data_IF_019262230535
#
_entry.id   IF_019262230535
#
_cell.length_a   1.000
_cell.length_b   1.000
_cell.length_c   1.000
_cell.angle_alpha   90.00
_cell.angle_beta   90.00
_cell.angle_gamma   90.00
#
_symmetry.space_group_name_H-M   'P 1'
#
loop_
_entity.id
_entity.type
_entity.pdbx_description
1 polymer ?
#
# COMPACT_ATOMS: atom_id res chain seq x y z
N UNK A 1 10.84 -63.21 -2.73
CA UNK A 1 12.83 -63.34 -2.60
C UNK A 1 13.45 -63.08 -4.16
N UNK A 2 14.17 -61.96 -4.38
CA UNK A 2 14.39 -61.59 -5.15
C UNK A 2 15.79 -61.04 -5.56
N UNK A 3 16.93 -61.86 -5.56
CA UNK A 3 18.67 -61.74 -5.10
C UNK A 3 18.58 -60.30 -6.07
N UNK A 4 19.26 -59.33 -5.42
CA UNK A 4 19.96 -58.51 -6.82
C UNK A 4 21.24 -58.55 -6.48
N UNK A 5 22.26 -58.64 -7.24
CA UNK A 5 23.79 -58.72 -7.74
C UNK A 5 24.35 -57.22 -7.17
N UNK A 6 25.24 -57.32 -6.19
CA UNK A 6 26.42 -56.15 -5.97
C UNK A 6 27.29 -55.98 -6.96
N UNK A 7 27.76 -55.58 -7.70
CA UNK A 7 29.20 -55.71 -8.64
C UNK A 7 29.45 -53.72 -8.88
N UNK A 8 30.86 -53.84 -8.37
CA UNK A 8 31.54 -52.71 -7.79
C UNK A 8 31.83 -52.05 -9.47
N UNK A 9 31.84 -50.82 -9.86
CA UNK A 9 32.50 -50.25 -10.61
C UNK A 9 33.68 -49.35 -9.92
N UNK A 10 34.97 -49.31 -9.66
CA UNK A 10 35.58 -47.76 -9.05
C UNK A 10 36.30 -47.58 -10.32
N UNK A 11 35.50 -46.03 -11.13
CA UNK A 11 36.51 -45.49 -11.61
C UNK A 11 36.74 -44.10 -10.81
N UNK A 12 37.86 -44.12 -11.44
CA UNK A 12 39.36 -43.37 -10.42
C UNK A 12 38.87 -42.15 -11.67
N UNK A 13 38.83 -40.84 -11.03
CA UNK A 13 38.50 -39.80 -11.66
C UNK A 13 39.95 -38.49 -11.37
N UNK A 14 41.71 -38.64 -11.55
CA UNK A 14 42.46 -37.85 -11.50
C UNK A 14 41.86 -36.93 -12.28
N UNK A 15 41.18 -35.63 -11.93
CA UNK A 15 41.08 -34.27 -12.07
C UNK A 15 41.93 -33.53 -11.15
N UNK A 16 42.88 -32.88 -12.24
CA UNK A 16 44.30 -31.43 -11.76
C UNK A 16 42.89 -30.83 -11.48
N UNK A 17 42.74 -30.10 -10.15
CA UNK A 17 41.87 -29.09 -9.41
C UNK A 17 42.84 -28.16 -9.84
N UNK A 18 43.11 -27.03 -10.50
CA UNK A 18 43.72 -26.05 -11.01
C UNK A 18 43.17 -24.74 -9.79
N UNK A 19 43.36 -24.62 -8.60
CA UNK A 19 42.59 -23.86 -7.62
C UNK A 19 43.48 -22.44 -8.33
N UNK A 20 42.85 -22.15 -9.23
CA UNK A 20 42.56 -20.48 -9.24
C UNK A 20 42.52 -19.93 -7.98
N UNK A 21 43.22 -19.14 -7.58
CA UNK A 21 43.15 -18.49 -6.21
C UNK A 21 42.52 -17.03 -6.81
N UNK A 22 41.04 -16.95 -6.94
CA UNK A 22 39.93 -15.49 -7.01
C UNK A 22 40.19 -15.01 -5.86
N UNK A 23 40.59 -14.11 -5.69
CA UNK A 23 40.34 -13.32 -4.59
C UNK A 23 39.09 -13.17 -3.78
N UNK A 24 38.68 -13.40 -2.61
CA UNK A 24 37.44 -13.49 -2.17
C UNK A 24 36.81 -12.40 -2.24
N UNK A 25 35.76 -11.97 -3.12
CA UNK A 25 34.50 -10.69 -3.42
C UNK A 25 33.85 -10.18 -1.99
N UNK A 26 34.51 -10.50 -1.00
CA UNK A 26 33.82 -10.06 0.29
C UNK A 26 34.10 -9.01 0.38
N UNK A 27 35.32 -8.03 -0.08
CA UNK A 27 35.79 -6.92 0.72
C UNK A 27 34.98 -5.64 -0.40
N UNK A 28 34.61 -5.85 -1.21
CA UNK A 28 33.47 -4.88 -2.34
C UNK A 28 32.16 -4.24 -1.65
N UNK A 29 31.59 -5.36 -1.24
CA UNK A 29 30.59 -5.31 -1.09
C UNK A 29 30.05 -5.02 0.75
N UNK A 30 31.22 -5.13 1.46
CA UNK A 30 31.31 -4.42 2.60
C UNK A 30 31.28 -2.95 2.71
N UNK A 31 32.24 -2.17 1.88
CA UNK A 31 32.57 -0.93 1.81
C UNK A 31 31.37 -0.11 0.81
N UNK A 32 30.97 -0.70 0.23
CA UNK A 32 29.57 -0.13 -0.49
C UNK A 32 28.52 0.10 0.23
N UNK A 33 28.08 -1.46 1.18
CA UNK A 33 27.24 -1.13 2.30
C UNK A 33 27.32 0.16 3.24
N UNK A 34 28.87 0.52 3.82
CA UNK A 34 28.97 1.68 4.38
C UNK A 34 28.74 2.88 4.23
N UNK A 35 29.20 3.18 2.33
CA UNK A 35 28.52 4.40 2.03
C UNK A 35 27.42 4.47 1.86
N UNK A 36 26.59 3.91 1.55
CA UNK A 36 24.82 3.63 1.83
C UNK A 36 24.09 4.21 3.06
N UNK A 37 25.01 3.46 4.29
CA UNK A 37 24.81 4.60 5.57
C UNK A 37 25.00 5.63 5.68
N UNK A 38 25.92 6.15 5.68
CA UNK A 38 26.31 7.04 5.30
C UNK A 38 25.93 8.10 4.87
N UNK A 39 25.12 8.21 4.05
CA UNK A 39 24.36 8.67 3.00
C UNK A 39 23.02 8.93 3.30
N UNK A 40 22.51 8.11 4.27
CA UNK A 40 21.11 7.76 4.78
C UNK A 40 21.45 8.61 6.00
N UNK A 41 22.15 8.55 6.60
CA UNK A 41 22.57 9.51 7.94
C UNK A 41 22.63 10.98 7.92
N UNK A 42 23.17 11.19 6.67
CA UNK A 42 23.61 12.55 6.14
C UNK A 42 22.13 13.05 5.73
N UNK A 43 21.51 12.61 5.15
CA UNK A 43 19.98 12.92 4.94
C UNK A 43 18.92 12.79 5.70
N UNK A 44 19.40 12.30 6.48
CA UNK A 44 18.12 12.29 8.14
C UNK A 44 18.58 13.71 8.54
N UNK A 45 19.95 13.85 8.64
CA UNK A 45 20.62 15.18 9.67
C UNK A 45 20.13 16.33 8.84
N UNK A 46 19.74 16.30 7.43
CA UNK A 46 19.57 17.33 6.73
C UNK A 46 17.95 17.37 6.99
N UNK A 47 17.19 16.55 6.82
CA UNK A 47 15.83 16.29 6.94
C UNK A 47 15.27 16.88 8.67
N UNK A 48 16.37 16.84 9.52
CA UNK A 48 15.97 17.06 11.07
C UNK A 48 16.17 18.84 10.72
N UNK A 49 17.42 18.84 10.46
CA UNK A 49 17.67 20.78 9.95
C UNK A 49 16.67 21.64 9.32
N UNK A 50 15.27 21.01 9.05
CA UNK A 50 14.67 21.64 8.17
C UNK A 50 14.99 21.27 6.57
N UNK A 51 16.24 20.70 6.24
CA UNK A 51 16.73 20.85 4.67
C UNK A 51 15.34 19.13 4.00
N UNK A 52 14.36 18.55 4.39
CA UNK A 52 13.57 18.13 4.35
C UNK A 52 14.10 17.61 2.49
N UNK A 53 13.70 18.95 1.77
CA UNK A 53 13.56 18.80 0.13
C UNK A 53 14.91 18.13 -0.45
N UNK A 54 15.78 18.43 -0.04
CA UNK A 54 17.20 18.12 -0.11
C UNK A 54 17.84 16.66 0.26
N UNK A 55 17.45 16.12 1.58
CA UNK A 55 17.82 14.62 2.08
C UNK A 55 17.04 14.24 0.70
N UNK A 56 15.74 14.35 0.74
CA UNK A 56 14.62 13.52 -0.48
C UNK A 56 15.49 13.43 -1.37
N UNK A 57 15.33 14.62 -2.43
CA UNK A 57 16.53 14.98 -3.84
C UNK A 57 17.65 14.08 -3.68
N UNK A 58 18.16 14.18 -2.38
CA UNK A 58 19.46 13.36 -2.52
C UNK A 58 19.49 11.72 -2.74
N UNK A 59 18.84 11.71 -1.80
CA UNK A 59 18.50 10.04 -2.08
C UNK A 59 17.56 9.56 -3.48
N UNK A 60 16.80 9.94 -3.94
CA UNK A 60 16.49 9.97 -5.12
C UNK A 60 16.78 9.82 -6.38
N UNK A 61 18.41 10.81 -6.19
CA UNK A 61 19.67 10.63 -7.19
C UNK A 61 20.14 9.83 -7.11
N UNK A 62 20.75 9.18 -5.71
CA UNK A 62 21.18 7.92 -5.79
C UNK A 62 20.29 6.57 -6.21
N UNK A 63 19.01 6.82 -5.97
CA UNK A 63 18.14 5.84 -6.04
C UNK A 63 17.92 5.43 -7.69
N UNK A 64 18.19 6.72 -8.71
CA UNK A 64 18.42 6.54 -9.74
C UNK A 64 19.32 6.27 -10.66
N UNK A 65 20.70 5.92 -10.38
CA UNK A 65 21.93 6.11 -10.74
C UNK A 65 22.34 4.26 -11.02
N UNK A 66 21.27 3.91 -10.69
CA UNK A 66 21.30 2.35 -11.30
C UNK A 66 22.29 1.05 -10.80
N UNK A 67 23.75 2.11 -9.98
CA UNK A 67 24.35 0.93 -9.84
C UNK A 67 24.28 0.17 -8.66
N UNK A 68 23.37 0.17 -7.83
CA UNK A 68 23.67 -0.33 -6.53
C UNK A 68 22.61 -1.51 -6.68
N UNK A 69 23.04 -2.62 -5.01
CA UNK A 69 22.49 -3.32 -4.97
C UNK A 69 21.07 -3.37 -4.42
N UNK A 70 20.36 -4.90 -4.60
CA UNK A 70 18.79 -4.63 -4.46
C UNK A 70 18.66 -4.26 -2.70
N UNK A 71 19.54 -4.93 -2.04
CA UNK A 71 19.74 -4.47 -0.36
C UNK A 71 19.87 -3.20 -0.11
N UNK A 72 20.61 -2.40 -0.71
CA UNK A 72 21.31 -1.10 -0.37
C UNK A 72 20.05 -0.14 -1.33
N UNK A 73 19.19 -0.35 -2.23
CA UNK A 73 17.76 0.53 -2.77
C UNK A 73 16.93 0.05 -2.18
N UNK A 74 17.22 -0.89 -1.21
CA UNK A 74 15.36 -1.06 -0.28
C UNK A 74 16.05 -0.36 1.13
N UNK A 75 17.03 -0.27 1.37
CA UNK A 75 17.55 0.91 2.47
C UNK A 75 17.69 2.45 2.36
N UNK A 76 17.83 2.41 1.20
CA UNK A 76 17.40 3.96 0.25
C UNK A 76 15.70 4.57 0.36
N UNK A 77 15.53 3.18 0.13
CA UNK A 77 13.70 3.58 -0.44
C UNK A 77 13.19 3.48 1.16
N UNK A 78 13.55 2.36 2.59
CA UNK A 78 13.02 2.79 3.78
C UNK A 78 13.71 4.05 3.97
N UNK A 79 14.76 4.82 4.25
CA UNK A 79 15.09 5.72 4.66
C UNK A 79 14.58 7.00 3.98
N UNK A 80 13.80 7.25 2.69
CA UNK A 80 13.22 7.98 1.91
C UNK A 80 11.91 8.07 2.26
N UNK A 81 11.60 7.03 2.80
CA UNK A 81 9.79 6.65 3.18
C UNK A 81 9.82 7.46 4.56
N UNK A 82 10.59 6.94 5.28
CA UNK A 82 10.97 7.30 6.70
C UNK A 82 10.74 9.17 6.83
N UNK A 83 11.58 9.50 5.93
CA UNK A 83 11.91 11.26 5.94
C UNK A 83 10.91 11.64 5.19
N UNK A 84 9.78 10.90 4.29
CA UNK A 84 9.18 11.55 3.48
C UNK A 84 7.61 12.04 4.20
N UNK A 85 7.75 11.13 5.45
CA UNK A 85 6.34 10.78 6.14
C UNK A 85 6.19 11.24 7.56
N UNK A 86 7.66 11.20 7.72
CA UNK A 86 8.04 11.53 9.19
C UNK A 86 7.74 13.19 9.63
N UNK A 87 6.53 13.65 10.58
CA UNK A 87 6.53 15.27 11.00
C UNK A 87 7.36 15.48 12.03
N UNK A 88 7.86 16.69 11.62
CA UNK A 88 9.25 17.55 12.10
C UNK A 88 8.31 18.79 13.23
N UNK A 89 7.17 19.08 13.00
CA UNK A 89 6.74 19.87 13.69
C UNK A 89 4.97 19.71 14.20
N UNK A 90 5.07 19.27 15.38
CA UNK A 90 3.98 19.75 16.28
C UNK A 90 3.08 19.93 15.77
N UNK A 91 2.63 21.55 15.42
CA UNK A 91 1.88 21.79 14.86
C UNK A 91 1.07 21.73 13.86
N UNK A 92 2.39 20.68 12.56
CA UNK A 92 1.95 19.96 11.67
C UNK A 92 1.20 18.78 11.65
N UNK A 93 1.79 18.15 12.57
CA UNK A 93 0.88 16.89 12.77
C UNK A 93 -0.49 17.14 13.77
N UNK A 94 -0.55 17.84 14.36
CA UNK A 94 -1.68 17.94 15.28
C UNK A 94 -2.83 18.42 14.12
N UNK A 95 -2.57 19.13 12.92
CA UNK A 95 -3.33 19.93 12.33
C UNK A 95 -3.82 18.64 11.32
N UNK A 96 -2.57 17.66 10.89
CA UNK A 96 -2.93 16.87 9.86
C UNK A 96 -3.87 15.66 10.62
N UNK A 97 -3.52 15.46 12.63
CA UNK A 97 -4.73 14.41 12.90
C UNK A 97 -5.75 14.66 13.14
N UNK A 98 -6.44 16.13 13.37
CA UNK A 98 -7.49 16.99 13.19
C UNK A 98 -8.19 16.47 11.32
N UNK A 99 -7.29 16.58 10.74
CA UNK A 99 -7.85 16.12 9.33
C UNK A 99 -7.80 15.13 9.47
N UNK A 100 -7.43 14.42 9.59
CA UNK A 100 -7.91 12.90 10.00
C UNK A 100 -9.37 12.59 10.49
N UNK A 101 -9.27 12.93 11.56
CA UNK A 101 -10.81 13.07 12.48
C UNK A 101 -11.71 13.50 11.76
N UNK A 102 -11.81 14.89 10.76
CA UNK A 102 -12.54 15.06 10.35
C UNK A 102 -12.88 14.19 8.73
N UNK A 103 -12.18 13.39 8.55
CA UNK A 103 -12.18 12.15 7.65
C UNK A 103 -12.91 11.48 7.93
N UNK A 104 -12.45 10.50 9.03
CA UNK A 104 -13.50 9.60 9.76
C UNK A 104 -14.98 10.20 10.16
N UNK A 105 -15.53 11.29 10.18
CA UNK A 105 -16.92 11.42 10.26
C UNK A 105 -17.28 12.04 8.58
N UNK A 106 -16.56 11.78 7.67
CA UNK A 106 -16.69 12.41 6.36
C UNK A 106 -17.03 13.74 6.03
N UNK A 107 -16.65 14.24 7.10
CA UNK A 107 -16.58 15.68 7.03
C UNK A 107 -15.38 16.33 5.95
N UNK A 108 -15.54 15.97 4.35
CA UNK A 108 -14.46 15.53 3.55
C UNK A 108 -13.82 17.20 3.10
N UNK A 109 -14.68 18.62 3.29
CA UNK A 109 -14.11 20.07 3.11
C UNK A 109 -13.76 20.47 4.32
N UNK A 110 -13.64 20.08 5.93
CA UNK A 110 -13.28 20.14 6.94
C UNK A 110 -12.05 19.55 6.74
N UNK A 111 -11.70 17.97 6.51
CA UNK A 111 -10.34 17.50 6.57
C UNK A 111 -9.55 18.07 5.33
N UNK A 112 -10.24 18.34 4.17
CA UNK A 112 -9.34 19.14 3.12
C UNK A 112 -8.52 20.52 3.73
N UNK A 113 -9.92 20.74 4.55
CA UNK A 113 -9.14 22.50 5.06
C UNK A 113 -7.37 22.26 5.82
N UNK A 114 -7.90 21.44 6.63
CA UNK A 114 -6.57 20.65 7.68
C UNK A 114 -5.87 20.20 7.03
N UNK A 115 -5.62 19.40 6.11
CA UNK A 115 -4.72 18.86 5.42
C UNK A 115 -4.22 19.91 4.69
N UNK A 116 -4.72 20.75 3.98
CA UNK A 116 -3.99 22.25 3.30
C UNK A 116 -3.64 22.95 4.23
N UNK A 117 -3.63 23.45 5.64
CA UNK A 117 -2.91 23.88 6.55
C UNK A 117 -1.68 22.95 7.06
N UNK A 118 -1.73 21.59 7.07
CA UNK A 118 -0.54 20.80 7.25
C UNK A 118 0.77 21.23 6.20
N UNK A 119 0.05 20.63 5.54
CA UNK A 119 0.39 20.63 3.77
C UNK A 119 1.82 22.27 3.84
N UNK A 120 0.45 23.43 4.59
CA UNK A 120 1.88 24.61 4.19
C UNK A 120 2.91 24.40 5.54
N UNK A 121 2.78 24.15 6.28
CA UNK A 121 3.45 23.90 7.25
C UNK A 121 4.47 22.95 6.92
N UNK A 122 4.22 21.52 6.01
CA UNK A 122 5.52 20.32 5.64
C UNK A 122 4.75 20.26 4.69
N UNK A 123 5.53 21.21 3.44
CA UNK A 123 5.01 20.91 1.59
C UNK A 123 5.22 19.49 1.26
N UNK A 124 6.41 19.14 1.39
CA UNK A 124 7.08 17.86 0.88
C UNK A 124 6.84 16.24 1.76
N UNK A 125 6.06 17.16 2.87
CA UNK A 125 5.58 15.68 3.18
C UNK A 125 4.15 14.78 3.05
N UNK A 126 4.77 13.48 2.81
CA UNK A 126 3.86 12.82 1.49
C UNK A 126 2.63 12.10 2.07
N UNK A 127 2.78 11.98 3.64
CA UNK A 127 1.20 11.42 4.60
C UNK A 127 0.45 12.45 4.12
N UNK A 128 0.85 13.56 4.25
CA UNK A 128 -0.54 14.66 4.21
C UNK A 128 -0.51 14.87 2.85
N UNK A 129 0.28 14.31 1.52
CA UNK A 129 0.21 14.67 -0.14
C UNK A 129 -1.29 13.12 -0.26
N UNK A 130 -0.98 12.41 0.28
CA UNK A 130 -1.64 11.01 0.20
C UNK A 130 -3.05 11.34 0.79
N UNK A 131 -3.20 11.68 1.87
CA UNK A 131 -4.17 11.97 2.68
C UNK A 131 -5.12 12.77 2.20
N UNK A 132 -4.96 13.77 1.21
CA UNK A 132 -5.39 14.67 0.19
C UNK A 132 -6.02 13.96 -0.94
N UNK A 133 -5.30 13.06 -1.43
CA UNK A 133 -5.47 12.35 -2.37
C UNK A 133 -7.03 11.50 -1.91
N UNK A 134 -6.46 10.57 -0.90
CA UNK A 134 -7.46 9.81 -0.30
C UNK A 134 -8.63 10.78 0.16
N UNK A 135 -8.87 11.85 0.99
CA UNK A 135 -10.20 12.51 1.06
C UNK A 135 -10.57 12.86 -0.86
N UNK A 136 -9.58 12.70 -1.59
CA UNK A 136 -10.89 13.36 -2.96
C UNK A 136 -11.36 11.87 -3.53
N UNK A 137 -10.86 11.21 -3.15
CA UNK A 137 -11.25 9.69 -3.50
C UNK A 137 -12.14 9.66 -2.96
N UNK A 138 -12.22 9.37 -1.34
CA UNK A 138 -13.36 9.35 -0.32
C UNK A 138 -14.78 10.20 -0.82
N UNK A 139 -14.64 11.71 -1.28
CA UNK A 139 -15.49 12.52 -2.05
C UNK A 139 -16.26 12.05 -3.14
N UNK A 140 -15.42 11.07 -3.84
CA UNK A 140 -15.56 10.46 -5.60
C UNK A 140 -15.37 11.98 -6.42
N UNK A 141 -14.10 12.65 -5.66
CA UNK A 141 -13.96 13.39 -6.91
C UNK A 141 -12.23 13.07 -7.50
N UNK A 142 -12.48 11.90 -7.93
CA UNK A 142 -11.50 10.85 -8.78
C UNK A 142 -9.95 11.76 -9.26
N UNK A 143 -10.80 12.85 -10.35
CA UNK A 143 -9.99 13.59 -11.17
C UNK A 143 -9.39 14.23 -10.14
N UNK A 144 -9.67 14.81 -9.56
CA UNK A 144 -9.02 15.83 -8.23
C UNK A 144 -7.88 15.07 -7.77
N UNK A 145 -8.43 13.58 -7.49
CA UNK A 145 -7.12 13.07 -6.47
C UNK A 145 -6.05 12.29 -7.73
N UNK A 146 -6.66 12.26 -8.66
CA UNK A 146 -5.47 11.61 -9.58
C UNK A 146 -4.33 12.78 -10.34
N UNK A 147 -4.97 14.01 -10.53
CA UNK A 147 -4.06 15.21 -10.62
C UNK A 147 -2.99 15.45 -9.14
N UNK A 148 -3.51 15.13 -8.25
CA UNK A 148 -3.16 15.42 -7.00
C UNK A 148 -1.85 14.34 -6.92
N UNK A 149 -2.56 13.15 -7.24
CA UNK A 149 -1.12 12.18 -6.64
C UNK A 149 -0.19 12.20 -7.81
N UNK A 150 -0.48 12.53 -9.23
CA UNK A 150 0.31 12.65 -10.31
C UNK A 150 1.68 13.31 -9.62
N UNK A 151 1.03 15.03 -9.72
CA UNK A 151 1.99 15.31 -8.87
C UNK A 151 2.92 15.57 -7.96
N UNK A 152 2.15 14.95 -6.68
CA UNK A 152 3.21 14.40 -5.66
C UNK A 152 3.87 13.54 -6.02
N UNK A 153 3.82 12.64 -7.03
CA UNK A 153 4.55 11.61 -7.31
C UNK A 153 5.58 12.35 -8.44
N UNK A 154 5.62 13.08 -8.93
CA UNK A 154 6.81 13.56 -9.98
C UNK A 154 7.94 14.03 -8.90
N UNK A 155 7.50 14.72 -7.66
CA UNK A 155 8.37 15.11 -6.46
C UNK A 155 8.95 13.88 -5.71
N UNK A 156 8.28 12.89 -5.42
CA UNK A 156 8.44 11.77 -4.46
C UNK A 156 7.78 10.41 -5.37
N UNK A 157 8.86 10.05 -6.36
CA UNK A 157 8.39 9.23 -7.59
C UNK A 157 8.79 7.68 -6.76
N UNK A 158 9.53 6.98 -5.48
CA UNK A 158 9.37 5.99 -5.01
C UNK A 158 8.34 6.01 -3.74
N UNK A 159 7.74 6.83 -3.38
CA UNK A 159 6.61 6.58 -2.47
C UNK A 159 5.21 5.77 -2.81
N UNK A 160 5.37 4.52 -1.90
CA UNK A 160 4.47 3.03 -2.38
C UNK A 160 2.90 3.72 -2.09
N UNK A 161 2.87 4.55 -1.25
CA UNK A 161 1.58 4.90 -0.90
C UNK A 161 1.02 6.15 -2.16
N UNK A 162 1.38 6.81 -2.34
CA UNK A 162 1.36 8.26 -3.28
C UNK A 162 0.78 7.45 -4.30
N UNK A 163 2.17 5.82 -4.88
CA UNK A 163 1.31 5.64 -5.95
C UNK A 163 -0.05 4.63 -5.90
N UNK A 164 0.12 3.94 -4.78
CA UNK A 164 -1.32 3.37 -4.59
C UNK A 164 -2.66 4.30 -4.62
N UNK A 165 -2.28 5.57 -4.01
CA UNK A 165 -3.50 6.59 -4.14
C UNK A 165 -3.42 6.90 -5.05
N UNK A 166 -2.64 7.03 -6.43
CA UNK A 166 -2.43 7.48 -7.23
C UNK A 166 -3.17 6.60 -8.40
N UNK A 167 -3.02 4.97 -8.04
CA UNK A 167 -3.86 3.88 -8.59
C UNK A 167 -5.46 3.88 -8.19
N UNK A 168 -5.63 4.00 -6.92
CA UNK A 168 -7.09 4.23 -6.41
C UNK A 168 -7.74 5.60 -6.84
N UNK A 169 -7.14 6.62 -7.28
CA UNK A 169 -7.72 7.71 -8.04
C UNK A 169 -8.14 7.47 -9.42
N UNK A 170 -7.54 6.81 -10.12
CA UNK A 170 -8.00 5.90 -11.42
C UNK A 170 -9.16 5.23 -11.52
N UNK A 171 -9.15 4.33 -10.90
CA UNK A 171 -10.44 2.84 -10.37
C UNK A 171 -11.37 3.73 -10.02
N UNK A 172 -11.07 4.97 -9.21
CA UNK A 172 -12.08 5.72 -8.76
C UNK A 172 -13.31 6.42 -10.02
N UNK A 173 -12.00 6.79 -10.97
CA UNK A 173 -12.82 7.63 -12.22
C UNK A 173 -13.52 6.73 -12.99
N UNK A 174 -12.79 5.45 -13.41
CA UNK A 174 -13.28 4.86 -14.59
C UNK A 174 -14.64 3.90 -13.94
N UNK A 175 -15.37 4.29 -12.98
CA UNK A 175 -16.00 3.90 -11.97
C UNK A 175 -16.00 2.36 -11.38
N UNK A 176 -14.56 2.04 -11.43
CA UNK A 176 -14.05 1.14 -11.39
C UNK A 176 -13.49 -0.08 -12.52
N UNK A 177 -14.23 0.06 -13.83
CA UNK A 177 -13.43 -0.36 -14.70
C UNK A 177 -12.24 -0.77 -15.14
N UNK A 178 -11.72 -1.70 -16.02
CA UNK A 178 -10.75 -2.21 -16.14
C UNK A 178 -9.52 -1.47 -16.42
N UNK A 179 -8.70 -1.36 -15.23
CA UNK A 179 -7.28 -0.79 -15.51
C UNK A 179 -6.48 -1.42 -17.03
N UNK A 180 -6.53 -0.03 -18.01
CA UNK A 180 -5.34 -0.84 -18.91
C UNK A 180 -4.20 -1.55 -19.05
N UNK A 181 -3.84 -2.38 -19.87
CA UNK A 181 -2.80 -3.33 -19.88
C UNK A 181 -1.74 -2.59 -19.26
N UNK A 182 -1.13 -1.39 -19.67
CA UNK A 182 -0.02 -0.69 -18.89
C UNK A 182 -0.18 -0.64 -17.20
N UNK A 183 -1.72 -0.11 -16.88
CA UNK A 183 -1.70 0.07 -15.82
C UNK A 183 -2.17 -1.04 -14.65
N UNK A 184 -2.17 -2.73 -15.37
CA UNK A 184 -2.11 -3.94 -14.89
C UNK A 184 -0.68 -4.07 -14.50
N UNK A 185 0.03 -4.06 -15.32
CA UNK A 185 1.60 -4.21 -15.39
C UNK A 185 2.66 -3.24 -14.36
N UNK A 186 2.20 -2.60 -13.82
CA UNK A 186 2.55 -1.32 -12.86
C UNK A 186 1.71 -1.66 -11.62
N UNK A 187 0.68 -2.45 -11.48
CA UNK A 187 0.38 -2.64 -10.28
C UNK A 187 1.07 -4.30 -9.71
N UNK A 188 0.87 -5.06 -11.00
CA UNK A 188 2.04 -6.35 -10.33
C UNK A 188 3.04 -5.80 -10.52
N UNK A 189 4.18 -4.98 -10.46
CA UNK A 189 5.34 -4.03 -10.11
C UNK A 189 5.21 -3.51 -8.60
N UNK A 190 4.44 -2.81 -8.13
CA UNK A 190 3.77 -2.48 -7.14
C UNK A 190 3.70 -4.30 -5.91
N UNK A 191 2.86 -5.01 -6.47
CA UNK A 191 2.82 -6.05 -5.69
C UNK A 191 4.04 -7.08 -5.12
N UNK A 192 5.07 -6.66 -6.02
CA UNK A 192 6.50 -6.76 -5.98
C UNK A 192 7.69 -6.33 -5.23
N UNK A 193 7.30 -4.98 -4.83
CA UNK A 193 7.95 -4.15 -3.45
C UNK A 193 7.88 -4.77 -2.55
N UNK A 194 9.09 -4.74 -2.22
CA UNK A 194 8.92 -5.49 -0.60
C UNK A 194 9.11 -4.54 0.73
N UNK A 195 9.12 -3.58 0.40
CA UNK A 195 9.10 -2.14 1.10
C UNK A 195 7.64 -1.93 2.08
N UNK A 196 6.66 -2.60 1.99
CA UNK A 196 5.57 -2.33 2.22
C UNK A 196 5.06 -3.31 3.31
N UNK A 197 5.28 -2.25 4.85
CA UNK A 197 4.52 -3.40 6.42
C UNK A 197 3.97 -3.62 6.51
N UNK A 198 3.78 -4.89 7.24
CA UNK A 198 2.54 -5.81 7.33
C UNK A 198 1.44 -5.18 7.77
N UNK A 199 1.39 -3.67 7.72
CA UNK A 199 0.18 -3.16 7.89
C UNK A 199 -0.57 -3.06 6.38
N UNK A 200 0.29 -2.68 4.87
CA UNK A 200 0.37 -2.44 4.42
C UNK A 200 -0.09 -4.00 3.27
N UNK A 201 0.23 -4.87 3.68
CA UNK A 201 -0.09 -6.27 3.19
C UNK A 201 -1.20 -6.75 3.35
N UNK A 202 -2.17 -6.41 4.04
CA UNK A 202 -3.27 -6.43 4.38
C UNK A 202 -4.18 -5.61 3.38
N UNK A 203 -3.90 -4.61 2.43
CA UNK A 203 -4.75 -3.53 1.81
C UNK A 203 -3.81 -4.16 0.90
N UNK A 204 -2.52 -3.99 -0.15
CA UNK A 204 -2.71 -4.76 -0.95
C UNK A 204 -3.22 -6.19 -0.99
N UNK A 205 -3.27 -6.89 -0.49
CA UNK A 205 -4.01 -8.52 -0.52
C UNK A 205 -5.79 -8.36 -0.99
N UNK A 206 -5.93 -6.77 -0.12
CA UNK A 206 -7.20 -6.87 -0.46
C UNK A 206 -7.60 -5.89 -2.00
N UNK A 207 -6.63 -5.37 -2.16
CA UNK A 207 -6.27 -4.85 -3.64
C UNK A 207 -6.40 -5.72 -4.60
N UNK A 208 -5.74 -6.48 -4.51
CA UNK A 208 -5.73 -7.61 -5.30
C UNK A 208 -6.93 -8.54 -5.53
N UNK A 209 -7.85 -8.27 -4.33
CA UNK A 209 -8.88 -8.88 -4.48
C UNK A 209 -10.35 -7.65 -5.04
N UNK A 210 -10.09 -6.74 -4.91
CA UNK A 210 -10.86 -5.48 -5.55
C UNK A 210 -10.32 -5.87 -6.92
N UNK A 211 -9.32 -6.01 -7.60
CA UNK A 211 -8.83 -6.04 -9.17
C UNK A 211 -9.63 -7.56 -9.27
N UNK A 212 -9.62 -8.50 -8.63
CA UNK A 212 -9.40 -9.83 -9.51
C UNK A 212 -11.29 -9.64 -9.26
N UNK A 213 -11.84 -8.87 -8.58
CA UNK A 213 -13.20 -9.40 -7.88
C UNK A 213 -14.24 -8.37 -9.65
N UNK A 214 -13.37 -7.15 -9.60
CA UNK A 214 -14.13 -5.99 -10.77
C UNK A 214 -13.72 -6.91 -12.16
N UNK A 215 -12.45 -7.56 -11.95
CA UNK A 215 -11.95 -7.88 -13.53
C UNK A 215 -13.01 -9.30 -13.67
N UNK A 216 -14.18 -9.70 -13.25
CA UNK A 216 -15.38 -10.88 -13.03
C UNK A 216 -14.04 -12.23 -12.83
N UNK A 217 -12.93 -12.51 -12.49
CA UNK A 217 -11.99 -13.22 -12.12
C UNK A 217 -11.99 -13.51 -10.88
N UNK A 218 -12.61 -13.79 -9.89
CA UNK A 218 -12.78 -13.74 -8.59
C UNK A 218 -14.27 -14.29 -8.54
N UNK A 219 -13.78 -15.07 -7.66
CA UNK A 219 -14.97 -15.94 -7.12
C UNK A 219 -15.89 -16.14 -5.89
N UNK A 220 -16.82 -16.16 -5.18
CA UNK A 220 -17.17 -16.18 -3.95
C UNK A 220 -15.90 -17.09 -2.80
N UNK A 221 -15.61 -18.22 -3.67
CA UNK A 221 -14.54 -18.82 -2.49
C UNK A 221 -12.87 -18.25 -2.45
N UNK A 222 -12.89 -17.09 -3.42
CA UNK A 222 -11.84 -16.64 -2.89
C UNK A 222 -11.93 -15.45 -1.75
N UNK A 223 -13.25 -14.53 -2.11
CA UNK A 223 -13.51 -13.74 -0.77
C UNK A 223 -13.71 -14.62 0.80
N UNK A 224 -14.06 -15.42 0.67
CA UNK A 224 -14.70 -16.33 1.86
C UNK A 224 -13.18 -16.83 2.38
N UNK A 225 -12.36 -17.19 1.73
CA UNK A 225 -10.97 -17.38 2.01
C UNK A 225 -10.58 -16.04 3.07
N UNK A 226 -10.51 -14.94 2.11
CA UNK A 226 -10.22 -13.82 2.61
C UNK A 226 -10.99 -13.48 4.33
N UNK A 227 -11.93 -13.49 4.00
CA UNK A 227 -12.71 -13.24 5.17
C UNK A 227 -12.62 -14.31 6.45
N UNK A 228 -11.95 -15.59 6.30
CA UNK A 228 -11.80 -15.99 7.18
C UNK A 228 -10.27 -15.83 7.78
N UNK A 229 -9.35 -14.83 6.64
CA UNK A 229 -7.97 -13.83 7.20
C UNK A 229 -7.91 -12.71 7.68
N UNK A 230 -9.71 -12.05 7.38
CA UNK A 230 -9.89 -10.73 8.02
C UNK A 230 -11.36 -10.41 8.42
N UNK A 231 -11.36 -11.13 9.20
CA UNK A 231 -12.98 -11.39 9.41
C UNK A 231 -13.44 -10.29 10.28
N UNK A 232 -12.46 -9.22 10.54
CA UNK A 232 -12.81 -7.46 11.17
C UNK A 232 -12.71 -6.08 9.98
N UNK A 233 -12.44 -6.92 8.71
CA UNK A 233 -12.35 -5.87 7.61
C UNK A 233 -14.02 -5.65 6.82
N UNK A 234 -14.39 -4.57 6.79
CA UNK A 234 -15.50 -4.11 6.89
C UNK A 234 -16.00 -4.51 5.05
N UNK A 235 -14.82 -3.23 4.17
CA UNK A 235 -15.71 -3.74 2.95
C UNK A 235 -15.98 -4.71 2.41
N UNK A 236 -14.99 -6.19 3.16
CA UNK A 236 -15.18 -7.78 2.70
C UNK A 236 -16.51 -7.99 2.63
N UNK A 237 -17.31 -7.79 3.49
CA UNK A 237 -18.62 -8.00 3.73
C UNK A 237 -19.56 -6.95 2.74
N UNK A 238 -19.27 -6.27 2.65
CA UNK A 238 -19.56 -5.37 1.62
C UNK A 238 -20.00 -5.87 0.33
N UNK A 239 -18.45 -6.21 -0.18
CA UNK A 239 -18.47 -6.70 -1.67
C UNK A 239 -19.06 -8.58 -1.74
N UNK A 240 -19.04 -9.03 -0.71
CA UNK A 240 -20.14 -10.66 -0.51
C UNK A 240 -21.83 -10.06 -0.26
N UNK A 241 -21.90 -9.18 0.24
CA UNK A 241 -23.23 -8.12 -0.04
C UNK A 241 -23.68 -8.18 -1.52
N UNK A 242 -22.61 -7.64 -2.59
CA UNK A 242 -23.20 -7.55 -3.73
C UNK A 242 -23.17 -8.52 -4.64
N UNK A 243 -21.87 -9.37 -4.54
CA UNK A 243 -21.99 -11.08 -5.43
C UNK A 243 -22.93 -11.68 -4.88
N UNK A 244 -23.35 -11.62 -3.65
CA UNK A 244 -24.28 -12.94 -3.14
C UNK A 244 -25.70 -12.79 -3.69
N UNK A 245 -26.03 -14.23 -4.32
CA UNK A 245 -26.96 -14.34 -5.23
C UNK A 245 -28.15 -14.46 -4.09
N UNK A 246 -27.94 -15.38 -3.39
CA UNK A 246 -28.90 -15.86 -2.64
C UNK A 246 -29.06 -15.07 -1.39
N UNK A 247 -30.80 -14.99 -1.21
CA UNK A 247 -31.17 -12.98 -0.36
C UNK A 247 -30.46 -13.69 1.08
N UNK A 248 -30.99 -14.65 1.31
CA UNK A 248 -30.49 -14.96 2.85
C UNK A 248 -28.99 -14.75 3.42
N UNK A 249 -28.06 -14.90 2.35
CA UNK A 249 -26.78 -14.56 2.30
C UNK A 249 -26.39 -13.34 2.62
N UNK A 250 -26.45 -13.01 1.13
CA UNK A 250 -27.17 -11.40 1.07
C UNK A 250 -27.12 -10.28 2.38
N UNK A 251 -28.35 -10.83 3.10
CA UNK A 251 -28.96 -10.46 4.28
C UNK A 251 -27.89 -10.79 5.30
N UNK A 252 -27.42 -11.33 5.21
CA UNK A 252 -26.00 -11.99 6.38
C UNK A 252 -25.03 -11.22 6.51
N UNK A 253 -24.45 -11.20 4.89
CA UNK A 253 -23.32 -9.99 4.50
C UNK A 253 -23.72 -8.39 4.60
N UNK A 254 -24.76 -8.29 4.70
CA UNK A 254 -24.98 -6.93 4.87
C UNK A 254 -25.24 -6.43 6.00
N UNK A 255 -25.80 -7.23 6.70
CA UNK A 255 -26.09 -6.97 8.26
C UNK A 255 -24.70 -7.12 8.94
N UNK A 256 -23.39 -7.91 8.66
CA UNK A 256 -22.07 -8.13 9.17
C UNK A 256 -21.68 -6.62 8.90
N UNK A 257 -21.64 -6.05 7.76
CA UNK A 257 -20.66 -4.99 7.00
C UNK A 257 -21.63 -3.75 8.02
N UNK A 258 -23.06 -3.48 8.65
CA UNK A 258 -23.23 -2.49 9.60
C UNK A 258 -23.10 -2.98 10.96
N UNK A 259 -22.65 -4.04 11.23
CA UNK A 259 -22.44 -4.45 12.33
C UNK A 259 -20.86 -4.14 12.31
N UNK A 260 -20.03 -3.89 11.64
CA UNK A 260 -18.57 -3.86 12.01
C UNK A 260 -18.86 -2.17 11.36
N UNK A 261 -19.24 -1.78 10.54
CA UNK A 261 -18.81 -0.14 10.62
C UNK A 261 -19.79 0.64 12.13
N UNK A 262 -20.67 0.02 12.25
CA UNK A 262 -20.62 0.67 13.37
C UNK A 262 -20.17 0.53 14.68
N UNK A 263 -19.14 -0.48 15.01
CA UNK A 263 -18.00 -1.04 16.08
C UNK A 263 -16.97 -0.74 15.65
N UNK A 264 -16.64 0.13 14.39
CA UNK A 264 -15.12 0.24 14.56
C UNK A 264 -14.38 1.25 14.77
N UNK A 265 -13.19 0.75 16.06
CA UNK A 265 -12.52 2.14 16.46
C UNK A 265 -11.42 2.45 15.49
N UNK A 266 -10.45 2.98 16.45
CA UNK A 266 -9.50 3.74 16.02
C UNK A 266 -8.19 2.81 15.67
N UNK A 267 -8.20 1.69 16.28
CA UNK A 267 -7.29 0.65 15.89
C UNK A 267 -7.72 -0.04 14.61
N UNK A 268 -8.45 -0.11 14.21
CA UNK A 268 -9.16 -1.26 12.95
C UNK A 268 -9.12 -0.03 12.51
N UNK A 269 -9.44 1.67 12.04
CA UNK A 269 -9.59 2.34 11.27
C UNK A 269 -7.77 2.28 10.58
N UNK A 270 -7.02 2.53 12.06
CA UNK A 270 -5.49 2.62 11.73
C UNK A 270 -5.04 2.05 10.67
N UNK A 271 -5.29 0.34 10.91
CA UNK A 271 -4.96 -1.06 10.45
C UNK A 271 -5.62 -0.91 8.80
N UNK A 272 -6.91 -0.52 8.71
CA UNK A 272 -7.42 0.03 7.10
C UNK A 272 -7.51 1.45 6.78
N UNK A 273 -6.72 2.40 7.06
CA UNK A 273 -6.67 4.01 7.03
C UNK A 273 -6.16 4.42 5.96
N UNK A 274 -5.47 2.73 4.52
CA UNK A 274 -5.75 3.15 3.48
C UNK A 274 -6.47 2.91 2.63
N UNK A 275 -8.05 2.18 2.74
CA UNK A 275 -9.03 1.91 2.13
C UNK A 275 -10.17 3.44 2.59
N UNK A 276 -10.03 4.40 1.42
CA UNK A 276 -10.76 5.73 1.06
C UNK A 276 -12.22 5.60 1.43
N UNK A 277 -12.48 4.42 1.16
CA UNK A 277 -14.12 4.65 1.41
C UNK A 277 -14.44 3.46 2.79
N UNK A 278 -13.34 3.12 3.56
CA UNK A 278 -13.76 2.58 5.14
C UNK A 278 -15.56 3.11 5.31
N UNK A 279 -16.30 1.80 5.18
CA UNK A 279 -17.52 2.22 5.75
C UNK A 279 -18.46 2.87 5.30
N UNK A 280 -18.02 3.31 3.80
CA UNK A 280 -18.70 4.79 2.97
C UNK A 280 -20.12 4.37 2.67
N UNK A 281 -20.40 3.23 2.19
CA UNK A 281 -21.57 2.44 1.82
C UNK A 281 -22.79 2.17 3.14
N UNK A 282 -22.56 2.09 4.34
CA UNK A 282 -23.29 1.54 5.40
C UNK A 282 -24.65 2.30 5.46
N UNK A 283 -25.01 3.72 5.43
CA UNK A 283 -25.90 4.22 4.69
C UNK A 283 -27.24 3.41 4.14
N UNK A 284 -26.04 3.14 2.89
CA UNK A 284 -27.29 2.38 2.03
C UNK A 284 -27.17 1.21 1.72
N UNK A 285 -26.17 0.57 2.43
CA UNK A 285 -26.93 -1.03 2.68
C UNK A 285 -27.61 -1.11 3.67
N UNK A 286 -27.86 -0.39 4.87
CA UNK A 286 -29.08 -0.34 5.71
C UNK A 286 -30.29 -0.30 5.07
N UNK A 287 -30.19 0.97 4.25
CA UNK A 287 -31.46 1.40 3.14
C UNK A 287 -31.93 -0.01 2.79
N UNK A 288 -30.63 -1.21 1.91
CA UNK A 288 -31.24 -1.83 0.83
C UNK A 288 -31.57 -2.90 1.76
N UNK A 289 -31.31 -3.36 3.05
CA UNK A 289 -31.73 -3.87 3.90
C UNK A 289 -33.25 -3.60 4.20
N UNK A 290 -33.06 -3.19 4.56
CA UNK A 290 -34.62 -2.33 5.00
C UNK A 290 -35.79 -2.09 3.95
N UNK A 291 -35.75 -2.11 2.73
CA UNK A 291 -36.62 -2.01 2.29
C UNK A 291 -36.97 -3.38 1.25
N UNK A 292 -36.34 -4.49 1.62
CA UNK A 292 -36.30 -6.08 1.47
C UNK A 292 -37.27 -7.12 2.75
N UNK A 293 -37.22 -6.00 3.83
CA UNK A 293 -37.79 -6.66 5.13
C UNK A 293 -39.67 -6.64 4.47
N UNK A 294 -40.03 -5.94 3.92
CA UNK A 294 -41.17 -5.65 3.57
C UNK A 294 -41.37 -6.67 2.05
N UNK A 295 -40.95 -7.66 1.67
CA UNK A 295 -40.88 -8.21 0.39
C UNK A 295 -40.93 -9.89 0.84
N UNK A 296 -40.78 -10.07 2.76
CA UNK A 296 -40.87 -11.31 3.15
C UNK A 296 -42.06 -11.17 3.85
#
# INVERSE_FOLDING_TARGET
MVKVNRELLAVSFIGLAAFLFFPPLQGQERVQNQATRTLIDQARNQALGGERTKAQNQLIQVLNESKKSNVENSQLRVALNEISTQFFGDKAQSTFELGESHLYTQAYSQALEQYRQAQQLEPENTLIQAAIVRTHIAQGDCVKAERTAEKSLLLQPYDEWLKLMYWRSQLCENGGDILGQEEKSKLEQLENSQLLDQEYDSVQKWMKILNKLRLGRMTLNDLQKFEHENPDFPELYYFLFLESKEIEEKRSYGSKYIELCKKIDPLIRRRYRYEPRLCGEASRVEELLAKREGEF
#
